data_IF_080201017500
#
_entry.id   IF_080201017500
#
_cell.length_a   1.000
_cell.length_b   1.000
_cell.length_c   1.000
_cell.angle_alpha   90.00
_cell.angle_beta   90.00
_cell.angle_gamma   90.00
#
_symmetry.space_group_name_H-M   'P 1'
#
loop_
_entity.id
_entity.type
_entity.pdbx_description
1 polymer ?
#
# COMPACT_ATOMS: atom_id res chain seq x y z
N UNK A 1 -19.51 19.47 -16.36
CA UNK A 1 -18.72 19.59 -16.86
C UNK A 1 -18.09 18.03 -15.71
N UNK A 2 -19.00 16.82 -16.39
CA UNK A 2 -18.20 15.79 -15.48
C UNK A 2 -16.86 15.57 -15.43
N UNK A 3 -15.94 15.37 -14.40
CA UNK A 3 -14.86 14.82 -14.58
C UNK A 3 -14.81 13.00 -15.07
N UNK A 4 -13.98 13.17 -15.93
CA UNK A 4 -13.89 11.84 -17.06
C UNK A 4 -13.72 10.96 -15.79
N UNK A 5 -14.83 9.48 -15.76
CA UNK A 5 -14.60 8.64 -14.60
C UNK A 5 -12.78 7.70 -15.53
N UNK A 6 -12.34 8.08 -14.33
CA UNK A 6 -10.72 7.36 -13.86
C UNK A 6 -11.12 5.66 -14.54
N UNK A 7 -10.09 6.05 -15.84
CA UNK A 7 -9.81 4.86 -16.78
C UNK A 7 -8.97 3.35 -15.74
N UNK A 8 -10.11 1.99 -16.29
CA UNK A 8 -9.55 1.26 -15.38
C UNK A 8 -8.29 0.67 -16.09
N UNK A 9 -7.27 0.33 -15.09
CA UNK A 9 -5.65 -0.32 -15.20
C UNK A 9 -5.71 -1.47 -15.26
N UNK A 10 -6.01 -2.40 -16.62
CA UNK A 10 -5.90 -3.94 -15.80
C UNK A 10 -4.59 -4.23 -15.28
N UNK A 11 -3.98 -5.61 -15.09
CA UNK A 11 -2.97 -6.14 -14.32
C UNK A 11 -2.94 -7.44 -15.10
N UNK A 12 -2.41 -8.31 -15.72
CA UNK A 12 -2.21 -9.55 -16.30
C UNK A 12 -0.70 -10.41 -15.72
N UNK A 13 -1.20 -11.78 -15.10
CA UNK A 13 -0.11 -12.64 -14.85
C UNK A 13 -0.57 -14.20 -15.20
N UNK A 14 -0.05 -14.99 -15.07
CA UNK A 14 -0.12 -16.49 -15.29
C UNK A 14 0.35 -17.07 -13.81
N UNK A 15 -0.65 -17.97 -13.71
CA UNK A 15 -0.13 -18.82 -12.38
C UNK A 15 -0.86 -20.20 -12.28
N UNK A 16 -0.05 -21.06 -12.82
CA UNK A 16 -0.08 -22.56 -13.06
C UNK A 16 -0.50 -22.62 -14.08
N UNK A 17 -0.59 -21.86 -15.37
CA UNK A 17 -0.78 -22.00 -16.68
C UNK A 17 -2.34 -21.19 -16.52
N UNK A 18 -2.96 -21.03 -15.85
CA UNK A 18 -3.99 -20.20 -16.11
C UNK A 18 -3.65 -18.72 -16.06
N UNK A 19 -4.23 -17.93 -16.88
CA UNK A 19 -4.11 -16.13 -17.14
C UNK A 19 -5.13 -15.55 -15.96
N UNK A 20 -4.53 -14.66 -15.20
CA UNK A 20 -5.40 -13.77 -14.08
C UNK A 20 -5.35 -12.28 -14.67
N UNK A 21 -6.34 -12.12 -14.76
CA UNK A 21 -6.76 -10.63 -14.89
C UNK A 21 -7.46 -9.93 -13.73
N UNK A 22 -6.75 -8.49 -12.96
CA UNK A 22 -7.54 -7.60 -12.01
C UNK A 22 -7.24 -6.52 -12.47
N UNK A 23 -8.22 -5.50 -12.08
CA UNK A 23 -7.92 -4.30 -11.73
C UNK A 23 -7.27 -4.01 -10.99
N UNK A 24 -5.83 -2.87 -11.48
CA UNK A 24 -5.48 -2.05 -10.37
C UNK A 24 -6.09 -0.70 -9.53
N UNK A 25 -6.12 -0.69 -8.19
CA UNK A 25 -6.19 0.55 -7.34
C UNK A 25 -4.82 0.67 -6.40
N UNK A 26 -5.41 2.11 -6.65
CA UNK A 26 -4.28 3.04 -5.68
C UNK A 26 -5.11 4.41 -5.80
N UNK A 27 -5.46 4.44 -3.82
CA UNK A 27 -5.51 5.77 -3.49
C UNK A 27 -5.24 6.58 -3.62
N UNK A 28 -3.65 6.97 -4.05
CA UNK A 28 -2.31 7.51 -3.94
C UNK A 28 -2.33 7.70 -5.55
N UNK A 29 -3.53 7.57 -6.64
CA UNK A 29 -3.03 8.18 -7.83
C UNK A 29 -1.56 7.25 -8.38
N UNK A 30 -1.12 6.01 -7.80
CA UNK A 30 0.51 5.97 -8.76
C UNK A 30 -0.69 4.94 -10.05
N UNK A 31 0.87 5.03 -10.75
CA UNK A 31 -0.19 4.62 -12.17
C UNK A 31 0.23 2.80 -11.90
N UNK A 32 -0.26 2.27 -12.44
CA UNK A 32 -0.26 0.56 -12.57
C UNK A 32 1.60 0.06 -12.44
N UNK A 33 2.18 -0.73 -12.23
CA UNK A 33 2.93 -1.06 -12.42
C UNK A 33 3.14 -1.87 -14.22
N UNK A 34 4.35 -1.32 -14.43
CA UNK A 34 4.74 -1.96 -15.97
C UNK A 34 5.36 -3.86 -16.02
N UNK A 35 5.75 -3.50 -14.82
CA UNK A 35 6.58 -5.39 -14.65
C UNK A 35 6.61 -5.67 -13.43
N UNK A 36 5.76 -6.56 -13.64
CA UNK A 36 5.25 -7.71 -12.56
C UNK A 36 5.89 -9.55 -12.29
N UNK A 37 6.19 -9.52 -10.90
CA UNK A 37 7.06 -11.03 -10.87
C UNK A 37 5.78 -11.43 -10.04
N UNK A 38 5.59 -12.99 -9.36
CA UNK A 38 4.75 -13.88 -8.85
C UNK A 38 5.87 -13.48 -7.42
N UNK A 39 5.35 -13.63 -6.55
CA UNK A 39 6.44 -13.81 -5.35
C UNK A 39 5.83 -14.76 -4.18
N UNK A 40 6.92 -15.35 -3.57
CA UNK A 40 6.02 -16.51 -2.06
C UNK A 40 6.21 -16.18 -1.06
N UNK A 41 6.31 -17.02 -0.38
CA UNK A 41 7.49 -17.39 1.24
C UNK A 41 8.74 -17.66 0.98
N UNK A 42 8.72 -17.67 -0.35
CA UNK A 42 10.94 -17.80 -0.49
C UNK A 42 11.11 -16.84 -0.57
N UNK A 43 10.43 -15.79 -1.19
CA UNK A 43 11.06 -14.22 -1.74
C UNK A 43 11.81 -14.05 -0.23
N UNK A 44 13.31 -13.54 -0.46
CA UNK A 44 14.10 -13.22 0.44
C UNK A 44 13.95 -11.07 0.79
N UNK A 45 14.60 -10.22 1.75
CA UNK A 45 14.17 -9.20 1.44
C UNK A 45 15.21 -8.42 0.71
N UNK A 46 16.67 -9.39 0.46
CA UNK A 46 17.32 -8.78 -0.45
C UNK A 46 16.94 -9.02 -1.83
N UNK A 47 16.29 -10.05 -2.35
CA UNK A 47 15.80 -9.95 -3.46
C UNK A 47 14.58 -8.86 -3.74
N UNK A 48 13.33 -9.13 -2.91
CA UNK A 48 12.62 -8.07 -3.01
C UNK A 48 13.21 -6.72 -3.27
N UNK A 49 13.97 -6.08 -2.47
CA UNK A 49 14.41 -4.60 -2.31
C UNK A 49 15.52 -4.74 -3.72
N UNK A 50 15.84 -5.65 -4.36
CA UNK A 50 16.26 -5.75 -6.03
C UNK A 50 15.26 -5.52 -7.14
N UNK A 51 14.13 -6.07 -6.71
CA UNK A 51 13.35 -6.35 -7.49
C UNK A 51 12.33 -4.72 -7.61
N UNK A 52 12.39 -3.81 -6.26
CA UNK A 52 11.42 -2.71 -6.05
C UNK A 52 12.52 -1.86 -6.56
N UNK A 53 14.24 -2.10 -6.38
CA UNK A 53 15.11 -0.69 -7.00
C UNK A 53 14.78 -0.56 -8.62
N UNK A 54 14.66 -1.67 -9.66
CA UNK A 54 14.35 -2.02 -10.90
C UNK A 54 13.15 -1.61 -11.17
N UNK A 55 12.10 -1.14 -10.29
CA UNK A 55 10.89 -0.87 -10.60
C UNK A 55 9.90 -1.85 -11.19
N UNK A 56 10.42 -2.88 -10.82
CA UNK A 56 9.86 -4.22 -10.84
C UNK A 56 8.69 -4.94 -9.55
N UNK A 57 7.52 -4.75 -9.72
CA UNK A 57 6.44 -4.94 -8.92
C UNK A 57 6.19 -6.67 -8.50
N UNK A 58 6.01 -6.83 -6.90
CA UNK A 58 5.66 -8.26 -6.51
C UNK A 58 4.34 -8.38 -6.17
N UNK A 59 3.80 -9.29 -6.97
CA UNK A 59 2.56 -9.94 -6.69
C UNK A 59 2.55 -10.95 -5.55
N UNK A 60 1.97 -10.85 -4.10
CA UNK A 60 2.38 -12.13 -3.11
C UNK A 60 1.26 -12.85 -3.02
N UNK A 61 1.85 -14.14 -3.43
CA UNK A 61 0.96 -14.97 -3.57
C UNK A 61 1.10 -16.46 -1.69
N UNK A 62 1.79 -15.77 -0.96
CA UNK A 62 2.52 -16.95 -0.13
C UNK A 62 1.55 -16.36 0.80
N UNK A 63 1.91 -16.57 1.79
CA UNK A 63 1.44 -16.31 3.24
C UNK A 63 1.38 -15.13 3.93
N UNK A 64 0.31 -14.40 4.20
CA UNK A 64 0.13 -13.09 4.50
C UNK A 64 0.88 -12.22 5.89
N UNK A 65 0.62 -13.27 6.63
CA UNK A 65 1.77 -12.49 7.87
C UNK A 65 3.19 -12.06 7.26
N UNK A 66 3.63 -13.63 6.66
CA UNK A 66 5.20 -13.51 5.54
C UNK A 66 5.52 -12.51 4.77
N UNK A 67 3.97 -11.79 4.13
CA UNK A 67 4.20 -10.68 3.57
C UNK A 67 4.39 -9.45 4.10
N UNK A 68 3.57 -9.10 5.45
CA UNK A 68 4.06 -8.14 6.37
C UNK A 68 5.60 -8.06 6.92
N UNK A 69 5.90 -9.58 7.23
CA UNK A 69 7.18 -9.50 7.30
C UNK A 69 7.99 -8.81 6.78
N UNK A 70 8.14 -9.55 5.35
CA UNK A 70 8.62 -8.86 4.34
C UNK A 70 8.84 -7.70 4.17
N UNK A 71 7.69 -7.02 3.85
CA UNK A 71 7.37 -5.41 3.89
C UNK A 71 8.34 -4.72 5.18
N UNK A 72 8.24 -5.43 6.51
CA UNK A 72 8.88 -4.44 7.41
C UNK A 72 10.51 -5.06 7.18
N UNK A 73 10.75 -6.15 6.74
CA UNK A 73 12.60 -6.24 6.28
C UNK A 73 12.62 -5.32 5.13
N UNK A 74 11.75 -5.13 4.18
CA UNK A 74 12.60 -4.16 2.99
C UNK A 74 12.63 -3.11 3.67
N UNK A 75 11.66 -2.41 4.64
CA UNK A 75 11.95 -1.29 4.91
C UNK A 75 13.07 -0.83 5.73
N UNK A 76 13.44 -1.60 6.92
CA UNK A 76 14.44 -1.86 7.21
C UNK A 76 15.58 -1.26 6.89
N UNK A 77 15.91 -2.30 5.75
CA UNK A 77 16.88 -2.50 4.52
C UNK A 77 16.82 -0.82 3.49
N UNK A 78 16.09 -0.24 3.69
CA UNK A 78 15.89 0.74 2.73
C UNK A 78 16.40 2.27 3.73
N UNK A 79 15.78 1.94 4.93
CA UNK A 79 16.16 2.84 6.01
C UNK A 79 18.13 2.95 6.42
N UNK A 80 18.60 1.32 6.44
CA UNK A 80 20.12 1.61 6.64
C UNK A 80 20.74 2.07 5.84
N UNK A 81 20.42 1.80 4.22
CA UNK A 81 21.21 2.53 3.09
C UNK A 81 21.06 3.97 2.71
N UNK A 82 19.70 4.25 3.19
CA UNK A 82 19.75 5.91 3.45
C UNK A 82 19.92 6.95 4.52
N UNK A 83 21.10 6.03 5.56
CA UNK A 83 22.12 6.58 6.18
C UNK A 83 23.49 5.99 6.14
N UNK A 84 23.51 5.23 5.31
CA UNK A 84 24.81 5.01 4.04
C UNK A 84 25.55 6.48 3.17
N UNK A 85 24.18 6.89 3.04
CA UNK A 85 24.85 8.52 1.76
C UNK A 85 24.67 9.70 2.02
N UNK A 86 24.69 9.58 3.58
CA UNK A 86 24.88 11.06 4.64
C UNK A 86 26.25 11.89 4.66
N UNK A 87 26.78 11.09 3.49
CA UNK A 87 28.83 11.55 3.33
C UNK A 87 28.93 12.52 2.51
N UNK A 88 28.01 13.28 2.08
CA UNK A 88 28.02 14.73 1.03
C UNK A 88 28.04 15.57 1.71
N UNK A 89 28.71 16.84 1.71
CA UNK A 89 28.20 18.11 2.67
C UNK A 89 27.09 18.34 1.89
N UNK A 90 26.46 18.93 3.03
CA UNK A 90 25.23 19.37 3.36
C UNK A 90 25.34 20.93 2.77
N UNK A 91 25.00 21.62 1.53
CA UNK A 91 25.25 23.01 1.62
C UNK A 91 24.31 23.99 2.17
N UNK A 92 23.04 23.61 2.72
CA UNK A 92 22.01 24.76 2.93
C UNK A 92 21.26 23.77 4.06
N UNK A 93 20.39 23.92 4.59
CA UNK A 93 19.47 23.37 5.13
C UNK A 93 17.98 23.15 4.03
N UNK A 94 17.98 23.69 3.10
CA UNK A 94 16.94 23.49 2.31
C UNK A 94 17.26 22.63 1.70
N UNK A 95 18.92 22.15 1.12
CA UNK A 95 19.19 21.14 0.40
C UNK A 95 18.91 19.71 0.92
N UNK A 96 19.76 20.01 2.71
CA UNK A 96 19.31 18.96 3.26
C UNK A 96 17.50 18.17 3.53
N UNK A 97 16.44 19.22 3.80
CA UNK A 97 14.89 19.29 3.69
C UNK A 97 14.83 18.43 2.09
N UNK A 98 15.20 18.96 1.19
CA UNK A 98 15.16 18.51 -0.04
C UNK A 98 15.16 16.81 -0.46
N UNK A 99 16.97 16.83 0.07
CA UNK A 99 17.46 15.19 0.17
C UNK A 99 16.22 14.36 1.08
N UNK A 100 15.90 14.60 2.03
CA UNK A 100 14.85 13.99 2.91
C UNK A 100 13.92 13.74 2.53
N UNK A 101 12.81 14.39 1.78
CA UNK A 101 11.91 14.31 1.15
C UNK A 101 12.10 13.50 -0.26
N UNK A 102 13.40 13.73 -0.89
CA UNK A 102 13.11 12.75 -1.67
C UNK A 102 13.40 10.94 -1.62
N UNK A 103 14.06 10.87 -0.72
CA UNK A 103 14.55 9.69 0.06
C UNK A 103 13.47 9.20 0.53
N UNK A 104 12.49 10.17 1.25
CA UNK A 104 11.21 9.17 2.00
C UNK A 104 10.28 9.06 0.37
N UNK A 105 10.38 9.76 -0.57
CA UNK A 105 9.03 9.73 -1.78
C UNK A 105 10.08 8.31 -2.36
N UNK A 106 10.94 8.40 -2.60
CA UNK A 106 11.82 6.93 -2.96
C UNK A 106 11.41 5.46 -2.52
N UNK A 107 11.72 5.39 -0.98
CA UNK A 107 11.21 4.63 -0.01
C UNK A 107 9.88 4.40 -0.23
N UNK A 108 8.97 5.63 -0.09
CA UNK A 108 7.68 5.27 -0.31
C UNK A 108 7.11 4.06 -1.66
N UNK A 109 7.60 4.73 -2.48
CA UNK A 109 7.81 4.05 -4.29
C UNK A 109 7.96 2.63 -4.15
N UNK A 110 9.41 2.22 -3.27
CA UNK A 110 9.87 0.88 -3.65
C UNK A 110 8.72 0.15 -2.68
N UNK A 111 8.64 0.76 -1.41
CA UNK A 111 8.02 -0.17 -1.04
C UNK A 111 6.44 -0.28 -1.18
N UNK A 112 5.70 0.12 -1.83
CA UNK A 112 4.42 0.31 -2.40
C UNK A 112 4.67 -0.67 -3.70
N UNK A 113 5.59 -1.18 -3.66
CA UNK A 113 5.88 -2.57 -5.17
C UNK A 113 5.57 -3.76 -4.79
N UNK A 114 5.48 -4.24 -3.52
CA UNK A 114 4.61 -5.78 -2.84
C UNK A 114 3.26 -5.22 -3.01
N UNK A 115 2.91 -5.66 -3.66
CA UNK A 115 1.07 -6.17 -4.18
C UNK A 115 0.63 -7.73 -3.27
N UNK A 116 -0.49 -7.15 -2.98
CA UNK A 116 -1.83 -8.35 -2.47
C UNK A 116 -2.93 -7.71 -3.69
N UNK A 117 -3.20 -9.31 -3.87
CA UNK A 117 -4.63 -9.37 -4.42
C UNK A 117 -5.78 -9.41 -3.77
N UNK A 118 -6.96 -8.93 -4.60
CA UNK A 118 -8.14 -8.84 -3.70
C UNK A 118 -9.28 -9.37 -4.58
N UNK A 119 -10.35 -10.59 -4.07
CA UNK A 119 -11.30 -10.69 -4.76
C UNK A 119 -12.59 -10.73 -4.37
N UNK A 120 -13.43 -10.06 -4.65
CA UNK A 120 -14.96 -10.21 -4.18
C UNK A 120 -15.94 -11.17 -4.23
N UNK A 121 -16.35 -11.91 -3.41
CA UNK A 121 -17.30 -12.76 -2.88
C UNK A 121 -18.66 -12.30 -3.91
N UNK A 122 -19.09 -13.07 -5.06
CA UNK A 122 -20.15 -12.85 -5.84
C UNK A 122 -21.04 -12.69 -5.40
N UNK A 123 -21.48 -13.66 -4.38
CA UNK A 123 -23.18 -13.25 -3.24
C UNK A 123 -22.84 -12.01 -2.34
N UNK A 124 -22.17 -11.78 -2.06
CA UNK A 124 -22.02 -10.61 -1.07
C UNK A 124 -21.22 -9.39 -1.05
N UNK A 125 -20.42 -9.42 -2.45
CA UNK A 125 -19.88 -8.40 -2.81
C UNK A 125 -18.99 -7.85 -1.46
N UNK A 126 -18.49 -8.50 -1.10
CA UNK A 126 -17.21 -8.55 0.27
C UNK A 126 -16.21 -8.96 -0.48
N UNK A 127 -15.15 -7.87 -0.29
CA UNK A 127 -13.45 -8.07 -0.57
C UNK A 127 -13.05 -8.79 0.38
N UNK A 128 -11.93 -10.13 -0.21
CA UNK A 128 -11.20 -10.84 0.58
C UNK A 128 -10.24 -11.13 -0.24
N UNK A 129 -8.94 -11.68 1.07
CA UNK A 129 -7.70 -11.63 0.91
C UNK A 129 -7.43 -13.08 0.30
N UNK A 130 -7.33 -13.48 -0.93
CA UNK A 130 -7.21 -15.32 -1.10
C UNK A 130 -5.70 -15.42 -0.71
N UNK A 131 -5.74 -15.72 0.69
CA UNK A 131 -3.94 -15.89 1.17
C UNK A 131 -3.74 -16.29 2.11
N UNK A 132 -3.44 -17.42 2.61
CA UNK A 132 -3.43 -18.01 4.01
C UNK A 132 -2.92 -17.17 5.19
N UNK A 133 -3.64 -17.13 6.14
CA UNK A 133 -3.91 -16.34 7.19
C UNK A 133 -3.61 -14.91 7.17
N UNK A 134 -4.80 -15.17 5.93
CA UNK A 134 -5.52 -13.56 5.71
C UNK A 134 -6.64 -12.85 7.08
N UNK A 135 -6.40 -11.68 7.24
CA UNK A 135 -7.23 -10.90 7.94
C UNK A 135 -8.63 -11.02 7.29
N UNK A 136 -9.74 -10.64 8.10
CA UNK A 136 -10.89 -10.05 7.54
C UNK A 136 -10.73 -8.22 6.55
N UNK A 137 -10.55 -8.36 5.73
CA UNK A 137 -10.80 -6.44 5.16
C UNK A 137 -12.10 -5.85 4.56
N UNK A 138 -12.81 -6.70 4.69
CA UNK A 138 -13.84 -6.33 3.92
C UNK A 138 -14.05 -4.77 4.30
N UNK A 139 -14.42 -4.58 5.35
CA UNK A 139 -14.81 -3.15 6.07
C UNK A 139 -13.78 -2.42 5.42
N UNK A 140 -12.52 -2.49 5.76
CA UNK A 140 -11.65 -1.56 5.50
C UNK A 140 -11.42 -1.27 3.82
N UNK A 141 -11.34 -2.32 3.10
CA UNK A 141 -11.35 -2.02 1.50
C UNK A 141 -12.85 -1.19 0.71
N UNK A 142 -13.66 -1.41 1.95
CA UNK A 142 -15.15 -0.67 0.98
C UNK A 142 -14.92 0.89 1.96
N UNK A 143 -14.30 1.02 3.10
CA UNK A 143 -14.08 2.58 4.02
C UNK A 143 -13.16 3.38 2.78
N UNK A 144 -12.21 2.21 2.10
CA UNK A 144 -11.33 2.78 1.19
C UNK A 144 -10.90 3.40 -0.01
N UNK A 145 -11.54 2.12 -0.85
CA UNK A 145 -11.56 1.28 -2.24
C UNK A 145 -13.34 1.76 -2.94
N UNK A 146 -13.87 2.36 -2.35
CA UNK A 146 -15.38 2.40 -2.89
C UNK A 146 -15.61 2.84 -4.02
N UNK A 147 -14.98 3.90 -4.22
CA UNK A 147 -14.45 4.84 -5.33
C UNK A 147 -13.97 4.21 -6.27
N UNK A 148 -12.74 3.34 -6.02
CA UNK A 148 -12.32 2.61 -7.47
C UNK A 148 -12.85 2.18 -8.56
N UNK A 149 -12.61 2.09 -9.49
CA UNK A 149 -12.95 1.48 -10.71
C UNK A 149 -12.97 0.36 -10.48
N UNK A 150 -14.25 -0.27 -11.21
CA UNK A 150 -14.65 -2.07 -10.89
C UNK A 150 -14.88 -2.82 -9.31
N UNK A 151 -15.03 -1.42 -8.28
CA UNK A 151 -15.43 -2.10 -7.06
C UNK A 151 -16.74 -3.25 -6.86
N UNK A 152 -16.28 -4.03 -6.54
CA UNK A 152 -17.65 -5.32 -5.68
C UNK A 152 -17.22 -5.93 -7.06
N UNK A 153 -16.70 -5.94 -8.00
CA UNK A 153 -16.70 -7.12 -9.01
C UNK A 153 -15.26 -7.70 -9.40
N UNK A 154 -14.92 -8.93 -9.88
CA UNK A 154 -13.96 -9.61 -9.93
C UNK A 154 -12.93 -9.51 -9.09
N UNK A 155 -11.76 -8.99 -9.46
CA UNK A 155 -11.02 -9.13 -8.69
C UNK A 155 -9.41 -7.76 -9.25
N UNK A 156 -9.25 -7.34 -7.73
CA UNK A 156 -8.36 -6.40 -8.12
C UNK A 156 -7.71 -6.39 -7.31
N UNK A 157 -6.25 -5.90 -7.31
CA UNK A 157 -4.49 -5.83 -6.96
C UNK A 157 -4.29 -4.48 -6.19
N UNK A 158 -3.61 -4.51 -4.76
CA UNK A 158 -3.50 -2.97 -4.41
C UNK A 158 -2.26 -3.20 -3.99
N UNK A 159 -1.45 -2.19 -3.46
CA UNK A 159 -0.36 -1.92 -2.38
C UNK A 159 -0.57 -2.69 -1.23
N UNK A 160 0.39 -3.22 -0.73
CA UNK A 160 0.35 -4.32 0.50
C UNK A 160 0.17 -2.55 1.88
N UNK A 161 1.25 -1.78 1.54
CA UNK A 161 1.87 -0.74 2.44
C UNK A 161 0.40 0.19 2.15
N UNK A 162 -0.12 0.61 0.83
CA UNK A 162 -1.28 1.36 0.90
C UNK A 162 -2.62 0.61 1.81
N UNK A 163 -2.45 -0.85 1.58
CA UNK A 163 -3.68 -1.83 2.20
C UNK A 163 -3.86 -1.33 3.96
N UNK A 164 -2.75 -1.89 4.50
CA UNK A 164 -2.04 -1.46 5.70
C UNK A 164 -2.95 0.06 6.10
N UNK A 165 -2.14 0.99 5.37
CA UNK A 165 -2.55 2.19 5.56
C UNK A 165 -4.43 2.48 6.04
N UNK A 166 -5.14 2.01 5.07
CA UNK A 166 -6.14 1.92 5.29
C UNK A 166 -6.99 1.09 6.25
N UNK A 167 -6.53 0.01 6.52
CA UNK A 167 -6.70 -0.63 7.65
C UNK A 167 -6.69 -0.14 9.00
N UNK A 168 -5.43 0.95 9.02
CA UNK A 168 -5.24 1.89 10.08
C UNK A 168 -6.46 2.48 10.00
N UNK A 169 -5.95 3.65 8.98
CA UNK A 169 -7.44 5.06 9.04
C UNK A 169 -8.88 4.54 9.38
N UNK A 170 -9.20 3.03 8.87
CA UNK A 170 -10.67 2.37 9.14
C UNK A 170 -10.83 2.21 10.57
N UNK A 171 -9.86 1.44 11.37
CA UNK A 171 -9.82 1.14 12.62
C UNK A 171 -9.98 2.69 13.41
N UNK A 172 -9.18 3.79 13.06
CA UNK A 172 -9.45 4.74 14.22
C UNK A 172 -10.42 5.43 13.25
N UNK A 173 -11.30 5.57 12.05
CA UNK A 173 -12.49 5.34 11.73
C UNK A 173 -13.82 4.65 12.61
N UNK A 174 -14.00 3.59 13.12
CA UNK A 174 -14.39 2.56 13.92
C UNK A 174 -14.48 3.08 15.47
N UNK A 175 -12.54 3.08 15.92
CA UNK A 175 -12.74 3.48 17.59
C UNK A 175 -12.78 4.53 18.16
N UNK A 176 -12.56 6.15 17.04
CA UNK A 176 -12.22 7.06 17.03
C UNK A 176 -11.12 7.52 17.37
N UNK A 177 -10.47 8.78 18.06
CA UNK A 177 -9.30 9.11 18.30
C UNK A 177 -9.26 10.13 19.03
N UNK A 178 -8.73 10.22 20.44
CA UNK A 178 -9.47 10.86 21.90
C UNK A 178 -8.18 12.26 21.19
N UNK A 179 -9.05 13.54 20.92
CA UNK A 179 -8.14 14.44 21.04
C UNK A 179 -8.39 15.37 22.38
N UNK A 180 -7.27 15.35 23.04
CA UNK A 180 -7.56 16.34 24.23
C UNK A 180 -7.73 17.54 24.61
N UNK A 181 -7.59 18.58 23.68
CA UNK A 181 -7.88 19.61 23.38
C UNK A 181 -9.55 19.96 23.37
N UNK A 182 -10.84 19.10 22.71
CA UNK A 182 -11.88 18.91 22.60
C UNK A 182 -12.39 18.37 23.76
N UNK A 183 -11.75 17.14 24.28
CA UNK A 183 -12.55 16.44 25.67
C UNK A 183 -13.38 15.42 24.98
N UNK A 184 -12.96 15.03 23.88
CA UNK A 184 -14.01 14.20 22.77
C UNK A 184 -13.19 13.30 21.73
N UNK A 185 -13.84 12.00 20.87
CA UNK A 185 -13.07 11.68 20.09
C UNK A 185 -13.72 11.83 19.04
N UNK A 186 -12.69 11.70 18.21
CA UNK A 186 -13.34 11.97 16.69
C UNK A 186 -13.32 10.58 16.07
N UNK A 187 -13.90 10.67 14.69
CA UNK A 187 -14.00 9.25 13.84
C UNK A 187 -13.41 9.87 12.56
N UNK A 188 -12.30 9.93 12.06
CA UNK A 188 -11.80 10.88 10.93
C UNK A 188 -12.28 9.68 9.71
N UNK A 189 -12.61 10.03 8.34
CA UNK A 189 -12.86 9.18 7.26
C UNK A 189 -11.49 9.27 6.96
N UNK A 190 -11.30 8.10 5.70
CA UNK A 190 -10.21 7.89 4.63
C UNK A 190 -9.56 9.20 4.01
N UNK A 191 -8.19 9.65 3.90
CA UNK A 191 -7.84 10.77 3.38
C UNK A 191 -8.45 12.18 4.52
N UNK A 192 -8.68 12.12 5.57
CA UNK A 192 -8.63 13.13 6.41
C UNK A 192 -7.36 12.92 7.31
N UNK A 193 -6.82 14.41 7.78
CA UNK A 193 -5.87 14.70 8.80
C UNK A 193 -5.80 13.92 9.53
N UNK A 194 -5.16 13.07 10.18
CA UNK A 194 -4.92 12.25 11.37
C UNK A 194 -4.03 12.86 12.56
N UNK A 195 -5.32 13.80 13.30
CA UNK A 195 -3.93 14.22 14.60
C UNK A 195 -3.40 13.26 15.72
N UNK A 196 -2.54 12.19 15.55
CA UNK A 196 -2.18 11.47 16.35
C UNK A 196 -0.54 12.06 16.82
N UNK A 197 -0.28 13.31 16.37
CA UNK A 197 0.89 13.65 16.93
C UNK A 197 0.12 15.23 17.64
N UNK A 198 0.77 15.08 18.85
CA UNK A 198 0.54 16.70 19.65
C UNK A 198 0.68 17.78 18.84
N UNK A 199 1.83 17.73 18.36
CA UNK A 199 2.53 18.83 17.71
C UNK A 199 1.69 19.44 16.67
N UNK A 200 0.26 18.90 16.12
CA UNK A 200 -0.68 19.61 15.47
C UNK A 200 -2.26 20.34 15.74
N UNK A 201 -2.14 20.00 17.44
CA UNK A 201 -3.30 20.70 17.82
C UNK A 201 -2.95 21.63 18.98
#
# INVERSE_FOLDING_TARGET
AGEPAAAIQPLTWENLGVRHSATWWSTNDRPAPKHLVKVDDRLTAAQAVKYAAQGTAMLWLGDFQNAKQILSAIDRRLTKSGRGTATRPVTSDADEFYRIRQARAQRSRMLSLLLVPLTFDEATGVATLPLPRAPEIGAAVQFGYREQPGFGEGQAVVSLQELTGVQGAHQWFVTGVDVPALGAKIHPHYGTFMPTRHEYV
#
